data_IF_497782570990
#
_entry.id   IF_497782570990
#
_cell.length_a   1.000
_cell.length_b   1.000
_cell.length_c   1.000
_cell.angle_alpha   90.00
_cell.angle_beta   90.00
_cell.angle_gamma   90.00
#
_symmetry.space_group_name_H-M   'P 1'
#
loop_
_entity.id
_entity.type
_entity.pdbx_description
1 polymer ?
#
# COMPACT_ATOMS: atom_id res chain seq x y z
N UNK A 1 47.14 -23.52 -4.21
CA UNK A 1 47.57 -23.51 -2.82
C UNK A 1 46.40 -23.20 -1.37
N UNK A 2 45.86 -23.71 -0.47
CA UNK A 2 44.69 -23.78 0.32
C UNK A 2 45.33 -22.92 1.41
N UNK A 3 44.25 -21.65 1.59
CA UNK A 3 44.00 -21.46 3.04
C UNK A 3 42.99 -20.63 3.71
N UNK A 4 42.08 -22.07 4.24
CA UNK A 4 40.95 -22.04 4.84
C UNK A 4 41.12 -21.20 6.26
N UNK A 5 40.57 -20.37 6.62
CA UNK A 5 40.39 -19.39 8.28
C UNK A 5 38.83 -19.84 8.41
N UNK A 6 38.70 -20.67 10.22
CA UNK A 6 37.88 -21.20 10.61
C UNK A 6 37.57 -19.80 11.92
N UNK A 7 36.56 -19.62 12.04
CA UNK A 7 36.85 -18.84 12.87
C UNK A 7 35.63 -19.50 13.89
N UNK A 8 35.34 -19.37 15.27
CA UNK A 8 35.18 -20.40 16.36
C UNK A 8 34.80 -19.43 17.04
N UNK A 9 32.68 -19.52 17.47
CA UNK A 9 32.15 -18.78 18.46
C UNK A 9 32.64 -19.61 19.40
N UNK A 10 32.66 -18.61 20.59
CA UNK A 10 32.95 -19.32 21.84
C UNK A 10 31.07 -19.00 21.97
N UNK A 11 31.07 -19.62 23.06
CA UNK A 11 29.53 -19.41 24.33
C UNK A 11 29.97 -19.25 25.28
N UNK A 12 29.35 -18.35 25.90
CA UNK A 12 29.77 -18.03 27.32
C UNK A 12 28.44 -18.04 27.95
N UNK A 13 28.06 -19.36 28.67
CA UNK A 13 26.88 -19.56 29.92
C UNK A 13 27.73 -18.99 31.52
N UNK A 14 26.34 -18.36 31.78
CA UNK A 14 26.72 -17.55 33.05
C UNK A 14 25.41 -17.91 34.11
N UNK A 15 25.30 -18.39 34.23
CA UNK A 15 24.23 -19.31 35.48
C UNK A 15 24.89 -18.77 36.79
N UNK A 16 23.72 -18.08 37.38
CA UNK A 16 24.25 -17.62 38.78
C UNK A 16 22.66 -17.85 39.58
N UNK A 17 22.20 -18.71 40.38
CA UNK A 17 21.39 -18.49 41.39
C UNK A 17 21.53 -17.66 42.34
N UNK A 18 20.60 -17.28 42.97
CA UNK A 18 20.38 -16.77 44.31
C UNK A 18 19.36 -16.95 44.82
N UNK A 19 19.22 -17.20 46.25
CA UNK A 19 17.87 -18.06 46.77
C UNK A 19 17.01 -16.86 47.79
N UNK A 20 15.69 -17.40 47.68
CA UNK A 20 14.68 -17.50 48.52
C UNK A 20 15.22 -16.13 49.81
N UNK A 21 14.40 -15.27 50.32
CA UNK A 21 13.64 -14.93 51.45
C UNK A 21 11.88 -14.51 51.57
N UNK A 22 11.23 -15.34 51.85
CA UNK A 22 9.99 -14.85 51.91
C UNK A 22 9.33 -13.29 53.00
N UNK A 23 8.66 -12.68 52.60
CA UNK A 23 7.89 -11.92 53.32
C UNK A 23 6.58 -11.16 52.96
N UNK A 24 5.55 -11.97 53.61
CA UNK A 24 4.23 -12.10 53.33
C UNK A 24 3.19 -10.83 53.44
N UNK A 25 3.06 -9.82 53.21
CA UNK A 25 2.15 -8.81 53.14
C UNK A 25 1.32 -8.77 52.39
N UNK A 26 -0.12 -8.72 52.75
CA UNK A 26 -1.94 -8.49 52.22
C UNK A 26 -2.04 -7.40 51.48
N UNK A 27 -2.66 -7.83 50.66
CA UNK A 27 -3.74 -6.92 50.39
C UNK A 27 -3.95 -5.94 49.08
N UNK A 28 -3.65 -5.52 47.53
CA UNK A 28 -5.00 -4.80 47.18
C UNK A 28 -5.26 -5.70 45.94
N UNK A 29 -6.49 -5.70 45.60
CA UNK A 29 -6.93 -5.95 44.51
C UNK A 29 -6.97 -4.64 43.57
N UNK A 30 -5.87 -4.60 42.50
CA UNK A 30 -5.63 -3.97 41.19
C UNK A 30 -5.66 -4.66 40.32
N UNK A 31 -7.16 -4.51 39.84
CA UNK A 31 -7.51 -5.09 39.09
C UNK A 31 -6.60 -5.19 37.45
N UNK A 32 -5.81 -5.49 36.95
CA UNK A 32 -4.52 -5.14 35.70
C UNK A 32 -6.15 -6.04 34.63
N UNK A 33 -6.24 -4.72 34.37
CA UNK A 33 -7.03 -4.59 32.60
C UNK A 33 -5.83 -5.03 31.68
N UNK A 34 -5.90 -6.43 31.74
CA UNK A 34 -5.63 -6.83 30.35
C UNK A 34 -6.17 -5.96 29.46
N UNK A 35 -4.95 -4.97 28.83
CA UNK A 35 -5.87 -4.59 27.38
C UNK A 35 -5.56 -5.66 26.37
N UNK A 36 -6.90 -6.09 25.99
CA UNK A 36 -6.68 -6.87 24.89
C UNK A 36 -5.76 -6.52 24.07
N UNK A 37 -4.72 -7.06 23.69
CA UNK A 37 -3.80 -6.88 22.65
C UNK A 37 -4.07 -7.48 21.25
N UNK A 38 -4.74 -6.40 20.53
CA UNK A 38 -5.38 -6.69 19.37
C UNK A 38 -4.32 -7.60 18.46
N UNK A 39 -4.63 -8.66 18.46
CA UNK A 39 -3.64 -9.46 17.73
C UNK A 39 -3.91 -8.99 16.19
N UNK A 40 -3.45 -8.24 14.86
CA UNK A 40 -3.77 -8.29 13.91
C UNK A 40 -2.75 -9.05 13.27
N UNK A 41 -3.17 -9.66 12.35
CA UNK A 41 -2.86 -10.36 11.34
C UNK A 41 -1.18 -10.29 10.45
N UNK A 42 -0.77 -11.33 10.95
CA UNK A 42 0.88 -11.03 10.60
C UNK A 42 1.24 -11.67 9.45
N UNK A 43 0.75 -12.26 8.56
CA UNK A 43 1.61 -12.66 7.06
C UNK A 43 -0.19 -12.82 6.05
N UNK A 44 0.53 -12.46 4.92
CA UNK A 44 0.19 -12.73 3.16
C UNK A 44 0.73 -13.52 2.59
N UNK A 45 0.76 -14.78 2.43
CA UNK A 45 1.72 -15.65 1.53
C UNK A 45 0.97 -15.30 0.24
N UNK A 46 2.33 -14.97 -0.21
CA UNK A 46 2.29 -14.84 -2.03
C UNK A 46 2.36 -16.61 -2.65
N UNK A 47 2.19 -17.00 -4.07
CA UNK A 47 1.83 -18.22 -4.70
C UNK A 47 3.16 -18.07 -5.19
N UNK A 48 4.10 -16.88 -4.79
CA UNK A 48 5.14 -17.19 -5.60
C UNK A 48 6.34 -17.56 -4.35
N UNK A 49 5.83 -18.09 -3.23
CA UNK A 49 6.79 -18.87 -2.43
C UNK A 49 7.52 -17.69 -1.16
N UNK A 50 6.86 -16.29 -1.79
CA UNK A 50 7.61 -15.02 -0.66
C UNK A 50 6.35 -14.73 0.31
N UNK A 51 6.40 -14.99 1.13
CA UNK A 51 5.69 -14.32 2.56
C UNK A 51 5.60 -12.74 2.60
N UNK A 52 4.69 -12.28 2.09
CA UNK A 52 4.58 -10.55 2.37
C UNK A 52 3.69 -10.80 3.65
N UNK A 53 4.68 -10.48 4.98
CA UNK A 53 4.05 -9.36 6.18
C UNK A 53 3.46 -8.58 5.74
N UNK A 54 1.77 -8.59 6.60
CA UNK A 54 1.33 -7.03 6.49
C UNK A 54 1.75 -6.19 7.69
N UNK A 55 2.28 -4.94 7.58
CA UNK A 55 2.90 -4.77 8.31
C UNK A 55 2.02 -4.05 9.29
N UNK A 56 2.41 -4.11 10.62
CA UNK A 56 2.46 -4.08 11.93
C UNK A 56 0.99 -3.02 12.32
N UNK A 57 -0.47 -3.24 12.60
CA UNK A 57 -1.13 -2.52 12.52
C UNK A 57 -2.13 -1.92 11.71
N UNK A 58 -1.51 -2.77 10.05
CA UNK A 58 -2.73 -2.35 9.33
C UNK A 58 -3.95 -3.67 9.33
N UNK A 59 -5.13 -2.93 9.62
CA UNK A 59 -6.34 -3.13 9.65
C UNK A 59 -7.12 -2.37 8.20
N UNK A 60 -6.36 -2.03 7.23
CA UNK A 60 -7.10 -1.42 6.16
C UNK A 60 -6.38 -2.03 4.70
N UNK A 61 -6.88 -3.35 3.90
CA UNK A 61 -6.25 -3.67 2.73
C UNK A 61 -7.15 -3.76 1.63
N UNK A 62 -6.57 -2.88 0.89
CA UNK A 62 -7.18 -2.95 -0.72
C UNK A 62 -6.69 -3.74 -1.42
N UNK A 63 -7.26 -4.74 -1.89
CA UNK A 63 -6.91 -6.26 -2.62
C UNK A 63 -6.93 -5.55 -4.00
N UNK A 64 -5.86 -5.68 -4.88
CA UNK A 64 -6.54 -5.78 -6.75
C UNK A 64 -5.92 -7.25 -6.87
N UNK A 65 -7.14 -7.97 -7.49
CA UNK A 65 -6.69 -9.20 -8.51
C UNK A 65 -7.08 -9.13 -9.52
N UNK A 66 -5.80 -9.40 -10.89
CA UNK A 66 -6.05 -9.54 -12.08
C UNK A 66 -6.59 -10.34 -12.46
N UNK A 67 -7.92 -10.25 -13.49
CA UNK A 67 -8.55 -10.64 -14.06
C UNK A 67 -8.04 -11.45 -15.70
N UNK A 68 -9.26 -10.74 -16.10
CA UNK A 68 -8.79 -11.25 -17.76
C UNK A 68 -8.83 -9.73 -18.41
N UNK A 69 -7.68 -9.56 -19.53
CA UNK A 69 -7.21 -8.66 -19.71
C UNK A 69 -6.78 -7.37 -19.01
N UNK A 70 -7.16 -6.33 -18.64
CA UNK A 70 -7.34 -5.09 -18.18
C UNK A 70 -7.98 -4.94 -16.83
N UNK A 71 -8.79 -6.16 -16.70
CA UNK A 71 -9.96 -6.09 -15.62
C UNK A 71 -9.49 -6.43 -14.08
N UNK A 72 -9.86 -5.82 -12.96
CA UNK A 72 -9.47 -6.62 -11.76
C UNK A 72 -10.81 -6.25 -10.84
N UNK A 73 -10.73 -7.22 -10.17
CA UNK A 73 -11.54 -7.17 -9.06
C UNK A 73 -10.79 -6.17 -7.57
N UNK A 74 -11.90 -5.89 -7.18
CA UNK A 74 -10.85 -4.54 -6.10
C UNK A 74 -11.74 -5.00 -4.64
N UNK A 75 -11.37 -5.79 -3.90
CA UNK A 75 -11.27 -5.43 -2.49
C UNK A 75 -11.41 -4.63 -1.54
N UNK A 76 -12.44 -3.80 -0.84
CA UNK A 76 -11.94 -3.60 0.67
C UNK A 76 -11.87 -3.75 1.40
N UNK A 77 -10.82 -4.42 2.50
CA UNK A 77 -10.70 -5.53 3.72
C UNK A 77 -10.84 -4.20 4.63
N UNK A 78 -11.25 -4.58 5.54
CA UNK A 78 -11.60 -4.25 6.47
C UNK A 78 -11.12 -5.06 8.04
N UNK A 79 -10.26 -5.00 9.04
CA UNK A 79 -10.45 -6.13 9.98
C UNK A 79 -10.81 -5.61 11.36
N UNK A 80 -11.93 -5.86 11.89
CA UNK A 80 -12.68 -5.79 12.95
C UNK A 80 -13.25 -7.09 13.43
N UNK A 81 -13.83 -7.42 14.94
CA UNK A 81 -14.08 -8.41 15.99
C UNK A 81 -13.34 -9.70 15.44
N UNK A 82 -11.60 -9.76 15.24
CA UNK A 82 -11.26 -10.56 15.27
C UNK A 82 -10.94 -11.22 13.57
N UNK A 83 -11.83 -10.79 12.89
CA UNK A 83 -11.82 -11.10 11.25
C UNK A 83 -12.38 -9.93 10.46
N UNK A 84 -11.74 -10.49 8.95
CA UNK A 84 -11.26 -9.54 8.14
C UNK A 84 -13.14 -9.46 7.14
N UNK A 85 -13.58 -8.63 7.14
CA UNK A 85 -14.82 -8.13 6.47
C UNK A 85 -14.56 -7.43 5.11
N UNK A 86 -15.05 -7.51 3.80
CA UNK A 86 -15.01 -7.07 2.59
C UNK A 86 -16.09 -6.59 1.82
N UNK A 87 -15.29 -5.35 0.73
CA UNK A 87 -16.89 -5.59 -0.07
C UNK A 87 -15.96 -5.55 -1.59
N UNK A 88 -16.77 -5.74 -2.72
CA UNK A 88 -15.97 -6.25 -4.33
C UNK A 88 -16.39 -4.34 -4.79
N UNK A 89 -15.20 -4.28 -5.32
CA UNK A 89 -15.17 -3.65 -6.26
C UNK A 89 -15.28 -3.53 -7.78
N UNK A 90 -15.39 -3.24 -8.91
CA UNK A 90 -14.84 -3.56 -10.05
C UNK A 90 -14.38 -2.80 -10.27
N UNK A 91 -13.04 -3.37 -11.03
CA UNK A 91 -12.13 -2.23 -11.42
C UNK A 91 -10.93 -2.14 -12.62
N UNK A 92 -10.70 -2.11 -12.64
CA UNK A 92 -9.21 -1.65 -14.32
C UNK A 92 -7.90 -1.68 -13.48
N UNK A 93 -6.95 -2.22 -14.27
CA UNK A 93 -5.61 -1.96 -14.35
C UNK A 93 -4.57 -1.65 -15.37
N UNK A 94 -3.22 -1.17 -15.64
CA UNK A 94 -2.55 -0.91 -16.74
C UNK A 94 -3.38 -1.33 -17.98
N UNK A 95 -3.06 -0.56 -19.34
CA UNK A 95 -3.59 -1.51 -20.42
C UNK A 95 -2.75 -2.60 -21.01
N UNK A 96 -1.58 -2.84 -20.17
CA UNK A 96 -0.62 -4.43 -20.61
C UNK A 96 -1.05 -5.27 -19.24
N UNK A 97 -1.89 -4.95 -18.10
CA UNK A 97 -2.03 -5.92 -17.17
C UNK A 97 -0.96 -5.48 -15.89
N UNK A 98 -0.72 -6.39 -15.28
CA UNK A 98 0.09 -6.26 -14.14
C UNK A 98 1.00 -7.18 -14.58
N UNK A 99 2.36 -6.34 -13.66
CA UNK A 99 3.61 -6.74 -13.98
C UNK A 99 3.69 -7.90 -12.83
N UNK A 100 4.64 -8.70 -12.92
CA UNK A 100 5.02 -9.68 -12.23
C UNK A 100 5.82 -8.74 -11.22
N UNK A 101 6.01 -9.30 -9.46
CA UNK A 101 6.84 -8.58 -8.92
C UNK A 101 8.21 -7.92 -8.83
N UNK A 102 8.42 -6.82 -8.82
CA UNK A 102 9.59 -6.10 -9.04
C UNK A 102 10.52 -5.81 -10.74
N UNK A 103 9.29 -6.13 -11.63
CA UNK A 103 9.95 -6.36 -13.30
C UNK A 103 8.80 -5.08 -13.69
N UNK A 104 8.03 -4.18 -13.18
CA UNK A 104 7.65 -2.64 -13.36
C UNK A 104 8.83 -1.76 -13.76
N UNK A 105 8.36 -1.51 -15.09
CA UNK A 105 9.15 -0.48 -15.88
C UNK A 105 8.34 1.01 -16.32
N UNK A 106 9.19 1.81 -16.15
CA UNK A 106 8.62 3.25 -16.40
C UNK A 106 8.09 2.99 -17.73
N UNK A 107 6.77 3.48 -17.80
CA UNK A 107 6.39 3.73 -19.16
C UNK A 107 5.74 2.21 -19.82
N UNK A 108 6.14 1.16 -18.87
CA UNK A 108 5.43 -0.05 -19.98
C UNK A 108 4.16 -0.28 -19.80
N UNK A 109 3.10 0.60 -18.90
CA UNK A 109 1.42 0.27 -19.08
C UNK A 109 1.59 -0.51 -18.21
N UNK A 110 1.83 -1.16 -17.28
CA UNK A 110 1.40 -2.23 -16.41
C UNK A 110 1.71 -1.27 -15.34
N UNK A 111 0.42 -1.88 -13.95
CA UNK A 111 0.35 -1.86 -13.04
C UNK A 111 1.43 -2.58 -11.85
N UNK A 112 2.51 -2.26 -11.42
CA UNK A 112 2.84 -3.65 -9.99
C UNK A 112 2.42 -4.16 -9.22
N UNK A 113 3.23 -5.74 -9.44
CA UNK A 113 2.49 -6.45 -8.37
C UNK A 113 3.09 -5.82 -6.93
N UNK A 114 2.76 -6.36 -6.12
CA UNK A 114 2.98 -6.24 -4.32
C UNK A 114 2.39 -5.85 -3.52
N UNK A 115 2.76 -5.57 -2.38
CA UNK A 115 2.15 -5.03 -1.24
C UNK A 115 2.67 -3.26 -0.82
N UNK A 116 1.70 -2.25 -0.90
CA UNK A 116 2.05 -1.03 -1.07
C UNK A 116 1.29 -0.51 0.12
N UNK A 117 1.93 0.83 1.02
CA UNK A 117 1.25 1.56 1.66
C UNK A 117 0.86 3.09 0.70
N UNK A 118 -0.73 3.34 1.51
CA UNK A 118 -1.44 4.44 1.19
C UNK A 118 -1.55 5.45 2.48
N UNK A 119 -0.68 6.37 2.43
CA UNK A 119 -0.92 7.36 3.00
C UNK A 119 -1.09 8.73 2.89
N UNK A 120 -1.65 8.81 1.59
CA UNK A 120 -1.96 10.68 0.93
C UNK A 120 -2.71 10.29 -0.12
N UNK A 121 -3.63 11.22 -0.47
CA UNK A 121 -4.49 11.34 -1.93
C UNK A 121 -4.13 13.00 -2.36
N UNK A 122 -4.97 12.97 -3.17
CA UNK A 122 -4.95 14.93 -3.53
C UNK A 122 -6.52 14.65 -4.39
N UNK A 123 -7.22 15.97 -4.11
CA UNK A 123 -8.04 16.10 -4.49
C UNK A 123 -8.59 17.12 -5.09
N UNK A 124 -9.16 17.45 -6.46
CA UNK A 124 -9.58 18.99 -7.19
C UNK A 124 -11.34 19.25 -6.28
N UNK A 125 -11.48 18.64 -5.33
CA UNK A 125 -12.76 18.98 -4.45
C UNK A 125 -12.56 19.86 -3.45
N UNK A 126 -12.83 21.49 -3.63
CA UNK A 126 -12.76 21.93 -2.41
C UNK A 126 -13.88 21.39 -1.55
N UNK A 127 -13.34 21.60 0.56
CA UNK A 127 -14.30 21.24 1.05
C UNK A 127 -14.48 20.00 1.06
N UNK A 128 -13.54 18.80 0.80
CA UNK A 128 -14.10 17.52 0.78
C UNK A 128 -12.97 17.19 1.85
N UNK A 129 -14.21 16.54 2.61
CA UNK A 129 -13.35 16.12 4.20
C UNK A 129 -13.51 14.60 3.92
N UNK A 130 -12.40 14.21 4.78
CA UNK A 130 -11.93 12.61 5.08
C UNK A 130 -11.19 12.39 6.07
N UNK A 131 -10.93 11.42 6.99
CA UNK A 131 -10.50 11.20 7.53
C UNK A 131 -8.90 10.69 6.99
N UNK A 132 -8.58 10.35 5.83
CA UNK A 132 -7.68 10.19 5.18
C UNK A 132 -6.94 11.34 4.45
N UNK A 133 -5.77 11.58 4.85
CA UNK A 133 -4.92 12.68 4.60
C UNK A 133 -4.66 13.00 2.64
N UNK A 134 -6.15 14.25 2.54
CA UNK A 134 -5.98 14.82 1.44
C UNK A 134 -5.60 15.75 0.92
N UNK A 135 -4.93 16.00 0.26
CA UNK A 135 -4.22 17.52 -0.31
C UNK A 135 -5.62 17.92 -1.10
N UNK A 136 -5.82 19.18 -1.37
CA UNK A 136 -5.95 19.90 -2.14
C UNK A 136 -5.34 20.49 -3.62
N UNK A 137 -5.22 19.96 -4.81
CA UNK A 137 -4.51 20.10 -5.61
C UNK A 137 -4.85 21.21 -6.84
N UNK A 138 -4.05 22.01 -7.38
CA UNK A 138 -4.26 23.24 -8.34
C UNK A 138 -3.90 22.88 -9.79
N UNK A 139 -3.82 23.91 -10.54
CA UNK A 139 -3.55 23.44 -12.00
C UNK A 139 -1.79 24.00 -11.77
N UNK A 140 -1.19 24.18 -11.13
CA UNK A 140 0.52 24.19 -10.76
C UNK A 140 1.02 23.05 -9.98
N UNK A 141 0.22 21.29 -10.06
CA UNK A 141 1.06 20.47 -9.48
C UNK A 141 1.18 19.56 -10.68
N UNK A 142 1.86 19.06 -10.62
CA UNK A 142 3.06 18.06 -11.62
C UNK A 142 3.42 16.99 -10.67
N UNK A 143 3.30 15.30 -11.52
CA UNK A 143 3.76 14.53 -10.99
C UNK A 143 4.81 14.36 -11.50
N UNK A 144 5.91 14.42 -11.22
CA UNK A 144 7.71 14.35 -11.93
C UNK A 144 7.80 12.69 -12.40
N UNK A 145 7.42 12.69 -13.51
CA UNK A 145 7.50 10.94 -14.69
C UNK A 145 8.95 10.87 -15.14
N UNK A 146 9.91 12.23 -15.16
CA UNK A 146 11.17 12.27 -15.88
C UNK A 146 12.49 11.37 -15.14
N UNK A 147 12.52 10.24 -15.41
CA UNK A 147 13.93 9.79 -15.32
C UNK A 147 15.25 9.91 -14.67
N UNK A 148 14.90 11.14 -15.35
CA UNK A 148 16.49 11.88 -15.22
C UNK A 148 16.47 12.74 -14.03
N UNK A 149 15.48 13.04 -13.72
CA UNK A 149 14.91 14.31 -12.53
C UNK A 149 15.71 14.22 -11.09
N UNK A 150 16.20 14.67 -10.28
CA UNK A 150 16.29 14.32 -8.73
C UNK A 150 14.87 14.35 -8.02
N UNK A 151 13.87 15.00 -8.57
CA UNK A 151 12.94 15.06 -8.07
C UNK A 151 11.43 13.48 -8.67
N UNK A 152 12.24 12.73 -9.99
CA UNK A 152 11.45 11.70 -10.49
C UNK A 152 10.55 11.06 -9.52
N UNK A 153 9.44 10.42 -9.66
CA UNK A 153 8.41 9.88 -8.89
C UNK A 153 8.08 10.73 -7.79
N UNK A 154 8.28 12.33 -7.74
CA UNK A 154 7.15 12.82 -6.81
C UNK A 154 6.58 14.26 -7.14
N UNK A 155 5.76 14.91 -6.13
CA UNK A 155 4.73 15.86 -6.35
C UNK A 155 5.20 16.70 -6.14
N UNK A 156 5.21 17.60 -7.66
CA UNK A 156 5.78 19.09 -7.52
C UNK A 156 4.43 20.21 -7.64
N UNK A 157 4.65 20.60 -6.41
CA UNK A 157 3.84 22.09 -6.40
C UNK A 157 4.18 23.28 -7.10
N UNK A 158 4.07 23.90 -7.90
CA UNK A 158 4.34 25.21 -8.67
C UNK A 158 5.63 24.90 -9.17
N UNK A 159 6.06 23.95 -9.76
CA UNK A 159 7.24 23.71 -10.73
C UNK A 159 7.86 24.64 -11.45
N UNK A 160 8.66 24.65 -11.97
CA UNK A 160 9.56 25.86 -13.12
C UNK A 160 8.43 25.66 -14.13
N UNK A 161 8.30 26.60 -14.75
CA UNK A 161 8.16 26.27 -16.56
C UNK A 161 8.64 25.09 -17.27
N UNK A 162 8.09 24.41 -17.92
CA UNK A 162 8.89 23.66 -18.93
C UNK A 162 8.82 22.02 -18.31
N UNK A 163 8.93 22.05 -17.00
CA UNK A 163 8.78 20.77 -16.39
C UNK A 163 7.92 19.84 -16.86
N UNK A 164 8.51 18.72 -17.18
CA UNK A 164 7.96 17.52 -17.66
C UNK A 164 7.42 16.79 -16.65
N UNK A 165 6.10 16.17 -16.74
CA UNK A 165 5.31 15.24 -15.99
C UNK A 165 4.06 15.24 -16.45
N UNK A 166 3.47 14.61 -15.34
CA UNK A 166 1.90 14.30 -15.44
C UNK A 166 0.67 15.52 -14.80
N UNK A 167 0.23 16.05 -16.02
CA UNK A 167 -0.13 17.99 -15.56
C UNK A 167 -1.70 17.17 -14.88
N UNK A 168 -1.51 16.77 -13.36
CA UNK A 168 -2.77 16.05 -12.87
C UNK A 168 -4.22 16.92 -12.88
N UNK A 169 -4.17 18.41 -13.25
CA UNK A 169 -5.26 18.79 -13.59
C UNK A 169 -5.76 18.72 -14.66
N UNK A 170 -5.44 18.14 -16.01
CA UNK A 170 -5.89 18.08 -16.97
C UNK A 170 -6.87 16.88 -17.13
N UNK A 171 -7.39 16.11 -15.59
CA UNK A 171 -8.02 15.28 -15.68
C UNK A 171 -8.73 14.96 -14.36
N UNK A 172 -8.85 16.54 -14.16
CA UNK A 172 -9.11 17.06 -12.24
C UNK A 172 -11.25 16.56 -12.40
N UNK A 173 -11.01 16.43 -13.44
CA UNK A 173 -13.33 16.81 -13.36
C UNK A 173 -13.85 15.47 -13.28
N UNK A 174 -12.88 14.31 -13.50
CA UNK A 174 -13.16 12.79 -13.93
C UNK A 174 -12.14 12.08 -13.11
N UNK A 175 -10.85 11.38 -14.06
CA UNK A 175 -10.10 10.76 -13.45
C UNK A 175 -9.37 11.33 -12.22
N UNK A 176 -8.64 12.01 -11.91
CA UNK A 176 -8.35 12.83 -11.08
C UNK A 176 -9.22 13.71 -9.88
N UNK A 177 -10.38 13.58 -9.86
CA UNK A 177 -11.05 14.36 -8.86
C UNK A 177 -11.05 13.91 -7.45
N UNK A 178 -10.25 12.50 -7.39
CA UNK A 178 -10.12 11.89 -6.49
C UNK A 178 -9.08 11.11 -6.63
N UNK A 179 -7.65 11.03 -5.82
CA UNK A 179 -6.24 10.40 -6.46
C UNK A 179 -5.84 9.84 -4.45
N UNK A 180 -5.47 8.29 -4.60
CA UNK A 180 -4.73 8.09 -3.48
C UNK A 180 -3.56 7.53 -3.84
N UNK A 181 -2.64 8.05 -3.57
CA UNK A 181 -1.15 7.55 -4.10
C UNK A 181 -0.48 6.59 -3.39
N UNK A 182 -0.65 5.30 -4.55
CA UNK A 182 0.06 4.07 -4.28
C UNK A 182 1.58 4.19 -3.65
N UNK A 183 2.22 4.11 -2.54
CA UNK A 183 3.33 4.76 -2.25
C UNK A 183 4.37 3.09 -2.84
N UNK A 184 4.33 2.97 -4.21
CA UNK A 184 5.09 2.30 -5.20
C UNK A 184 6.50 3.01 -5.63
N UNK A 185 7.24 2.77 -5.29
CA UNK A 185 8.81 3.55 -5.64
C UNK A 185 9.18 4.93 -5.46
N UNK A 186 8.71 4.62 -4.07
CA UNK A 186 8.66 6.23 -3.43
C UNK A 186 9.71 6.44 -2.33
N UNK A 187 10.61 5.14 -2.07
CA UNK A 187 11.17 5.08 -1.05
C UNK A 187 11.49 3.61 -0.80
N UNK A 188 13.19 3.71 -1.07
CA UNK A 188 13.51 4.48 -2.13
C UNK A 188 13.00 4.88 -3.54
N UNK A 189 13.41 5.69 -4.06
CA UNK A 189 13.12 5.75 -4.97
C UNK A 189 13.86 5.41 -6.21
N UNK A 190 13.79 4.81 -7.55
CA UNK A 190 14.84 4.11 -8.32
C UNK A 190 14.02 4.87 -10.16
N UNK A 191 15.32 5.12 -10.28
CA UNK A 191 14.82 5.80 -11.25
C UNK A 191 14.25 4.91 -12.59
N UNK A 192 13.48 5.13 -13.12
CA UNK A 192 12.99 4.18 -14.66
C UNK A 192 12.36 2.65 -14.07
N UNK A 193 12.19 2.83 -12.56
CA UNK A 193 11.57 1.15 -11.93
C UNK A 193 9.65 1.70 -12.22
N UNK A 194 9.17 2.90 -12.83
CA UNK A 194 7.79 3.30 -12.43
C UNK A 194 7.50 3.99 -11.74
N UNK A 195 6.42 5.22 -12.10
CA UNK A 195 6.16 6.51 -11.35
C UNK A 195 4.83 6.91 -11.77
N UNK A 196 4.00 7.90 -10.83
CA UNK A 196 2.66 7.85 -10.75
C UNK A 196 1.61 6.90 -10.57
N UNK A 197 2.10 6.05 -9.98
CA UNK A 197 0.70 4.92 -9.74
C UNK A 197 -0.24 5.12 -8.28
N UNK A 198 -1.58 5.22 -8.69
CA UNK A 198 -2.23 5.71 -8.27
C UNK A 198 -3.69 4.69 -8.08
N UNK A 199 -4.54 5.14 -7.13
CA UNK A 199 -5.98 4.47 -7.37
C UNK A 199 -6.45 5.98 -7.64
N UNK A 200 -7.65 6.06 -9.03
CA UNK A 200 -8.62 7.09 -9.25
C UNK A 200 -9.62 6.86 -10.40
N UNK A 201 -10.41 7.58 -10.96
CA UNK A 201 -11.66 7.28 -11.15
C UNK A 201 -11.25 6.66 -12.63
N UNK A 202 -11.59 5.64 -13.19
CA UNK A 202 -11.02 5.52 -14.68
C UNK A 202 -12.02 6.48 -16.09
N UNK A 203 -11.47 6.52 -16.99
CA UNK A 203 -12.14 7.38 -17.95
C UNK A 203 -13.56 6.94 -18.77
N UNK A 204 -13.77 5.63 -18.59
CA UNK A 204 -14.64 5.11 -19.15
C UNK A 204 -14.95 4.03 -18.41
N UNK A 205 -16.18 3.42 -18.11
CA UNK A 205 -16.22 2.07 -17.58
C UNK A 205 -15.54 0.98 -18.39
N UNK A 206 -14.67 0.47 -17.64
CA UNK A 206 -13.52 -1.04 -18.42
C UNK A 206 -12.96 -0.31 -18.75
N UNK A 207 -12.32 1.35 -19.13
CA UNK A 207 -10.94 1.66 -19.96
C UNK A 207 -9.92 1.46 -18.62
N UNK A 208 -8.88 0.64 -19.50
CA UNK A 208 -7.49 0.76 -18.55
C UNK A 208 -6.63 2.25 -18.85
N UNK A 209 -5.54 1.96 -17.57
CA UNK A 209 -4.91 2.87 -17.03
C UNK A 209 -3.77 2.80 -17.46
N UNK A 210 -2.69 3.73 -17.57
CA UNK A 210 -1.34 3.36 -17.87
C UNK A 210 -0.48 2.79 -16.91
N UNK A 211 -1.02 2.21 -16.01
CA UNK A 211 -0.21 1.98 -14.87
C UNK A 211 -1.15 1.85 -13.40
N UNK A 212 -2.13 2.90 -13.28
CA UNK A 212 -2.92 2.87 -12.50
C UNK A 212 -3.46 2.06 -12.05
N UNK A 213 -4.43 2.05 -10.82
CA UNK A 213 -5.98 0.89 -10.15
C UNK A 213 -7.22 2.06 -10.51
N UNK A 214 -7.51 2.17 -11.53
CA UNK A 214 -8.93 2.33 -11.88
C UNK A 214 -10.15 1.59 -11.73
N UNK A 215 -11.44 3.01 -10.99
CA UNK A 215 -12.79 2.43 -10.86
C UNK A 215 -13.98 3.76 -11.17
N UNK A 216 -14.84 3.50 -10.78
CA UNK A 216 -15.77 4.43 -11.38
C UNK A 216 -16.01 5.18 -10.28
N UNK A 217 -16.31 7.04 -10.60
CA UNK A 217 -16.21 7.99 -9.40
C UNK A 217 -16.51 7.84 -8.28
N UNK A 218 -17.51 7.30 -8.32
CA UNK A 218 -18.46 7.11 -7.14
C UNK A 218 -17.24 6.16 -6.09
N UNK A 219 -17.46 5.04 -6.54
CA UNK A 219 -16.38 3.61 -5.90
C UNK A 219 -15.19 5.02 -5.47
N UNK A 220 -14.67 5.27 -5.96
CA UNK A 220 -13.58 6.24 -5.74
C UNK A 220 -13.32 7.19 -4.51
N UNK A 221 -14.67 7.60 -4.54
CA UNK A 221 -14.99 8.60 -3.31
C UNK A 221 -15.39 8.11 -2.89
N UNK A 222 -16.02 6.64 -2.44
CA UNK A 222 -16.43 5.85 -1.69
C UNK A 222 -15.27 5.42 -0.89
N UNK A 223 -13.62 5.01 -1.69
CA UNK A 223 -12.34 4.08 -1.34
C UNK A 223 -12.37 5.48 0.04
N UNK A 224 -11.99 6.71 -0.20
CA UNK A 224 -11.20 7.55 0.48
C UNK A 224 -12.06 8.03 1.35
N UNK A 225 -13.26 8.05 1.50
CA UNK A 225 -13.63 8.27 2.50
C UNK A 225 -14.38 7.37 3.38
N UNK A 226 -13.73 5.65 2.85
CA UNK A 226 -13.70 4.60 4.01
C UNK A 226 -12.08 4.24 4.85
N UNK A 227 -11.38 5.27 3.93
CA UNK A 227 -9.69 4.76 4.51
C UNK A 227 -9.61 5.83 5.46
N UNK A 228 -8.73 5.07 6.55
CA UNK A 228 -8.20 5.62 8.13
C UNK A 228 -7.17 5.15 8.36
N UNK A 229 -6.54 6.23 8.43
CA UNK A 229 -4.97 6.41 8.42
C UNK A 229 -4.82 5.97 9.91
N UNK A 230 -5.08 5.99 11.32
CA UNK A 230 -5.00 5.04 12.19
C UNK A 230 -5.12 3.84 11.62
N UNK A 231 -5.96 3.17 10.85
CA UNK A 231 -5.99 1.60 10.44
C UNK A 231 -4.60 1.35 9.56
N UNK A 232 -3.71 1.94 9.49
CA UNK A 232 -2.41 1.77 8.76
C UNK A 232 -2.75 1.21 7.44
N UNK A 233 -3.80 1.54 6.61
CA UNK A 233 -3.79 1.32 5.29
C UNK A 233 -2.93 1.09 4.38
N UNK A 234 -3.34 -0.45 3.15
CA UNK A 234 -2.13 -0.84 2.43
C UNK A 234 -3.35 -1.16 1.19
N UNK A 235 -2.63 -1.27 0.39
CA UNK A 235 -3.03 -2.16 -0.91
C UNK A 235 -1.84 -3.04 -1.26
N UNK A 236 -2.67 -4.48 -1.41
CA UNK A 236 -1.87 -5.58 -2.34
C UNK A 236 -2.25 -5.96 -3.53
N UNK A 237 -1.69 -5.75 -4.51
CA UNK A 237 -1.96 -6.16 -6.20
C UNK A 237 -1.21 -7.51 -6.73
N UNK A 238 -2.31 -8.39 -6.89
CA UNK A 238 -1.94 -9.67 -7.03
C UNK A 238 -2.61 -10.14 -8.63
N UNK A 239 -1.28 -10.30 -9.33
CA UNK A 239 -1.35 -10.99 -10.88
C UNK A 239 -2.50 -11.85 -10.91
N UNK A 240 -3.26 -12.07 -12.34
CA UNK A 240 -4.18 -12.92 -12.42
C UNK A 240 -4.06 -14.66 -11.92
N UNK A 241 -4.11 -14.95 -11.32
CA UNK A 241 -4.71 -16.43 -10.94
C UNK A 241 -3.70 -16.58 -9.29
N UNK A 242 -3.52 -15.52 -9.11
CA UNK A 242 -3.39 -15.42 -6.88
C UNK A 242 -4.69 -14.50 -6.64
N UNK A 243 -4.98 -15.38 -5.60
CA UNK A 243 -5.90 -14.65 -5.12
C UNK A 243 -6.33 -13.81 -3.44
N UNK A 244 -6.40 -13.52 -2.91
CA UNK A 244 -5.97 -13.45 -0.55
C UNK A 244 -6.20 -14.37 -0.51
N UNK A 245 -7.48 -15.50 -0.95
CA UNK A 245 -7.71 -16.54 0.06
C UNK A 245 -6.45 -17.17 -0.33
N UNK A 246 -5.70 -17.40 -1.34
CA UNK A 246 -4.49 -18.00 -1.52
C UNK A 246 -3.07 -17.62 -0.42
N UNK A 247 -3.56 -16.47 -0.40
CA UNK A 247 -2.21 -15.28 0.53
C UNK A 247 -2.99 -15.44 2.07
N UNK A 248 -3.89 -14.90 2.26
CA UNK A 248 -4.17 -14.94 3.89
C UNK A 248 -4.38 -16.53 4.38
N UNK A 249 -3.01 -17.24 4.99
CA UNK A 249 -3.67 -18.21 6.37
C UNK A 249 -4.34 -17.71 7.40
N UNK A 250 -5.61 -17.99 7.95
CA UNK A 250 -6.09 -17.94 9.07
C UNK A 250 -4.87 -18.66 10.22
#
# INVERSE_FOLDING_TARGET
MKRLILALCVFVSCCAMIACNGFSKKGNDSQDSEANARVTPSYVVTNYGESIALPMGCEQVIVVEGTYGVSCNVYAYTYADGSWNSRLINGVTGYRGIAPQGTKREGDGKTPAGLFALKRGLCYVQDFVSSFPMEVYNDRYIWDENIYSPTYNTLLRNPVPGTKGDRLWKHRHLQYRYIVVVEYNTDPVIPGAGSAIFLHAWRAKGKSTAGCVGMSESNMKSVVEWLDPAKNPHILILPKGVTMQNVIKN
#
